data_IF_360024927075
#
_entry.id   IF_360024927075
#
_cell.length_a   1.000
_cell.length_b   1.000
_cell.length_c   1.000
_cell.angle_alpha   90.00
_cell.angle_beta   90.00
_cell.angle_gamma   90.00
#
_symmetry.space_group_name_H-M   'P 1'
#
loop_
_entity.id
_entity.type
_entity.pdbx_description
1 polymer ?
#
# COMPACT_ATOMS: atom_id res chain seq x y z
N UNK A 1 36.30 12.34 15.35
CA UNK A 1 34.88 12.65 15.88
C UNK A 1 33.95 12.32 14.77
N UNK A 2 33.09 11.36 15.05
CA UNK A 2 31.85 11.11 13.77
C UNK A 2 31.10 12.30 14.50
N UNK A 3 30.44 13.03 13.18
CA UNK A 3 29.25 13.71 13.58
C UNK A 3 27.86 12.89 13.52
N UNK A 4 26.95 13.27 14.52
CA UNK A 4 26.17 12.35 14.39
C UNK A 4 24.78 13.01 14.08
N UNK A 5 24.51 12.25 12.93
CA UNK A 5 23.34 12.39 12.04
C UNK A 5 22.02 12.34 12.90
N UNK A 6 21.54 13.10 13.48
CA UNK A 6 20.33 13.39 14.11
C UNK A 6 19.02 12.66 12.90
N UNK A 7 18.79 11.75 13.14
CA UNK A 7 16.95 11.45 12.49
C UNK A 7 15.86 12.54 12.90
N UNK A 8 15.45 13.15 12.05
CA UNK A 8 14.50 13.86 12.71
C UNK A 8 13.07 13.44 12.12
N UNK A 9 12.51 12.95 13.59
CA UNK A 9 11.13 12.39 13.57
C UNK A 9 10.41 13.07 13.02
N UNK A 10 9.54 12.88 11.73
CA UNK A 10 8.50 13.76 11.12
C UNK A 10 7.33 13.18 12.10
N UNK A 11 7.05 14.57 12.39
CA UNK A 11 6.03 14.97 13.56
C UNK A 11 4.94 14.79 12.80
N UNK A 12 4.34 14.13 13.08
CA UNK A 12 2.57 13.43 12.55
C UNK A 12 2.10 14.44 13.74
N UNK A 13 1.55 15.54 12.72
CA UNK A 13 0.42 16.28 13.83
C UNK A 13 -0.85 15.72 13.86
N UNK A 14 -1.03 15.77 15.72
CA UNK A 14 -2.04 15.19 15.85
C UNK A 14 -3.18 16.01 15.96
N UNK A 15 -4.33 15.87 14.75
CA UNK A 15 -5.63 16.01 14.98
C UNK A 15 -6.55 15.99 16.32
N UNK A 16 -7.58 16.92 16.50
CA UNK A 16 -7.96 16.63 18.26
C UNK A 16 -9.16 15.68 17.75
N UNK A 17 -8.87 14.78 18.94
CA UNK A 17 -9.74 13.33 19.47
C UNK A 17 -11.17 13.67 19.14
N UNK A 18 -12.25 12.88 18.60
CA UNK A 18 -14.00 12.50 18.76
C UNK A 18 -14.95 13.46 18.75
N UNK A 19 -15.93 13.09 17.56
CA UNK A 19 -16.75 12.68 17.20
C UNK A 19 -16.87 12.14 15.99
N UNK A 20 -18.02 11.42 15.88
CA UNK A 20 -18.42 10.91 14.45
C UNK A 20 -18.99 11.88 13.79
N UNK A 21 -18.31 12.21 12.99
CA UNK A 21 -18.46 13.88 12.25
C UNK A 21 -19.20 13.00 10.59
N UNK A 22 -20.50 13.60 10.33
CA UNK A 22 -21.30 13.39 9.12
C UNK A 22 -20.28 13.04 8.12
N UNK A 23 -19.84 14.33 7.96
CA UNK A 23 -18.61 13.83 7.01
C UNK A 23 -17.57 12.71 6.50
N UNK A 24 -17.77 11.45 7.53
CA UNK A 24 -17.35 11.02 7.39
C UNK A 24 -18.24 9.34 6.45
N UNK A 25 -19.49 9.96 6.14
CA UNK A 25 -20.60 8.98 5.58
C UNK A 25 -20.16 9.63 4.04
N UNK A 26 -20.41 10.72 4.47
CA UNK A 26 -20.23 11.35 2.61
C UNK A 26 -18.83 11.25 1.95
N UNK A 27 -17.76 10.53 2.80
CA UNK A 27 -16.76 10.70 1.69
C UNK A 27 -16.67 8.91 1.70
N UNK A 28 -17.39 7.80 2.63
CA UNK A 28 -17.50 6.49 2.23
C UNK A 28 -18.82 5.98 1.08
N UNK A 29 -19.28 7.57 0.87
CA UNK A 29 -20.59 7.23 -0.70
C UNK A 29 -19.96 7.89 -1.44
N UNK A 30 -18.61 8.76 -1.46
CA UNK A 30 -18.00 9.34 -2.59
C UNK A 30 -17.11 8.40 -3.06
N UNK A 31 -16.38 7.50 -2.13
CA UNK A 31 -15.50 6.34 -2.32
C UNK A 31 -16.20 5.59 -3.10
N UNK A 32 -17.28 5.19 -2.58
CA UNK A 32 -18.32 3.85 -3.22
C UNK A 32 -18.81 4.36 -4.89
N UNK A 33 -18.79 5.32 -5.28
CA UNK A 33 -19.25 5.96 -6.55
C UNK A 33 -18.16 6.16 -7.14
N UNK A 34 -16.87 6.61 -6.84
CA UNK A 34 -15.53 6.62 -7.29
C UNK A 34 -15.16 5.39 -7.70
N UNK A 35 -15.36 4.16 -6.86
CA UNK A 35 -15.30 2.79 -7.32
C UNK A 35 -16.01 2.45 -8.39
N UNK A 36 -17.16 3.05 -8.63
CA UNK A 36 -18.42 2.38 -9.43
C UNK A 36 -18.20 2.78 -10.98
N UNK A 37 -17.72 4.38 -10.86
CA UNK A 37 -17.27 5.46 -12.00
C UNK A 37 -16.20 5.77 -12.96
N UNK A 38 -15.14 5.24 -12.24
CA UNK A 38 -14.03 5.51 -12.39
C UNK A 38 -13.26 3.65 -13.13
N UNK A 39 -12.98 4.08 -14.41
CA UNK A 39 -12.18 3.11 -15.17
C UNK A 39 -11.26 2.70 -14.63
N UNK A 40 -11.19 0.99 -14.18
CA UNK A 40 -9.91 0.20 -13.75
C UNK A 40 -8.58 0.15 -14.56
N UNK A 41 -8.70 0.94 -15.76
CA UNK A 41 -7.67 1.44 -16.33
C UNK A 41 -7.00 2.83 -15.99
N UNK A 42 -7.60 3.54 -14.81
CA UNK A 42 -7.03 4.84 -14.31
C UNK A 42 -6.66 4.40 -12.40
N UNK A 43 -7.50 3.81 -12.00
CA UNK A 43 -7.70 3.58 -10.81
C UNK A 43 -8.28 2.43 -10.29
N UNK A 44 -7.39 1.27 -9.47
CA UNK A 44 -7.63 0.18 -8.70
C UNK A 44 -7.93 0.40 -7.26
N UNK A 45 -8.84 -0.04 -7.01
CA UNK A 45 -9.53 0.09 -5.36
C UNK A 45 -9.64 -1.80 -4.71
N UNK A 46 -9.65 -2.73 -5.69
CA UNK A 46 -10.45 -4.23 -5.30
C UNK A 46 -9.29 -4.62 -6.86
N UNK A 47 -9.08 -5.87 -6.66
CA UNK A 47 -9.11 -6.67 -7.61
C UNK A 47 -10.90 -7.47 -8.41
N UNK A 48 -10.83 -7.96 -9.37
CA UNK A 48 -11.52 -7.86 -10.12
C UNK A 48 -12.47 -8.91 -9.98
N UNK A 49 -12.46 -9.89 -8.60
CA UNK A 49 -12.85 -10.92 -7.49
C UNK A 49 -13.97 -10.36 -6.90
N UNK A 50 -13.39 -9.06 -6.76
CA UNK A 50 -14.20 -7.91 -5.49
C UNK A 50 -15.86 -7.80 -6.42
N UNK A 51 -15.92 -7.91 -7.90
CA UNK A 51 -17.16 -7.39 -8.45
C UNK A 51 -18.62 -8.69 -8.50
N UNK A 52 -17.85 -9.34 -8.19
CA UNK A 52 -18.68 -10.70 -7.83
C UNK A 52 -19.18 -10.83 -6.35
N UNK A 53 -19.79 -10.11 -5.62
CA UNK A 53 -20.50 -9.83 -4.38
C UNK A 53 -20.72 -11.28 -3.93
N UNK A 54 -19.47 -11.88 -3.52
CA UNK A 54 -19.25 -13.03 -2.87
C UNK A 54 -18.62 -13.04 -1.74
N UNK A 55 -19.11 -13.64 -0.77
CA UNK A 55 -18.53 -13.96 0.69
C UNK A 55 -17.50 -14.77 0.60
N UNK A 56 -17.55 -15.85 -0.59
CA UNK A 56 -16.67 -16.82 -0.88
C UNK A 56 -15.26 -16.88 -0.69
N UNK A 57 -14.86 -17.65 -0.31
CA UNK A 57 -12.92 -17.63 -0.34
C UNK A 57 -12.51 -16.89 -1.96
N UNK A 58 -11.64 -16.41 -1.69
CA UNK A 58 -10.82 -16.19 -3.09
C UNK A 58 -9.81 -15.43 -2.52
N UNK A 59 -8.87 -14.57 -3.76
CA UNK A 59 -7.67 -14.21 -3.08
C UNK A 59 -8.02 -12.54 -2.70
N UNK A 60 -6.47 -12.20 -1.66
CA UNK A 60 -6.98 -10.69 -1.16
C UNK A 60 -5.25 -10.33 -1.20
N UNK A 61 -5.23 -9.37 -1.58
CA UNK A 61 -3.57 -8.93 -1.22
C UNK A 61 -3.34 -8.12 -0.23
N UNK A 62 -1.93 -8.60 -0.07
CA UNK A 62 -1.13 -8.00 1.44
C UNK A 62 -0.49 -6.59 0.56
N UNK A 63 -0.64 -6.29 1.13
CA UNK A 63 0.51 -4.55 0.59
C UNK A 63 0.59 -3.90 1.94
N UNK A 64 2.35 -3.21 1.74
CA UNK A 64 2.95 -2.40 2.71
C UNK A 64 3.60 -1.08 1.54
N UNK A 65 3.22 0.62 2.11
CA UNK A 65 3.44 1.37 2.22
C UNK A 65 4.52 2.25 2.58
N UNK A 66 5.46 2.97 2.36
CA UNK A 66 6.58 3.84 3.13
C UNK A 66 7.97 3.38 3.05
N UNK A 67 8.38 2.00 2.63
CA UNK A 67 9.24 1.06 2.50
C UNK A 67 10.30 1.92 0.94
N UNK A 68 11.77 1.33 1.42
CA UNK A 68 12.45 0.25 2.26
C UNK A 68 12.94 0.90 3.83
N UNK A 69 12.66 0.36 4.61
CA UNK A 69 13.38 0.80 5.97
C UNK A 69 14.25 -0.05 6.55
N UNK A 70 14.68 0.82 7.65
CA UNK A 70 15.84 -0.62 8.43
C UNK A 70 15.06 -1.60 9.15
N UNK A 71 14.05 -2.06 9.27
CA UNK A 71 12.93 -2.87 9.44
C UNK A 71 12.57 -3.71 7.86
N UNK A 72 12.84 -3.58 6.87
CA UNK A 72 12.25 -4.17 5.92
C UNK A 72 12.85 -5.68 6.12
N UNK A 73 14.27 -5.92 6.78
CA UNK A 73 14.22 -7.79 6.32
C UNK A 73 13.62 -8.51 7.46
N UNK A 74 13.26 -8.07 8.30
CA UNK A 74 12.28 -8.22 9.50
C UNK A 74 10.84 -8.50 8.87
N UNK A 75 10.32 -7.68 8.00
CA UNK A 75 8.85 -7.76 7.02
C UNK A 75 9.35 -8.84 6.32
N UNK A 76 10.13 -9.43 5.76
CA UNK A 76 10.84 -10.65 5.00
C UNK A 76 10.69 -11.59 5.33
N UNK A 77 11.72 -11.63 6.45
CA UNK A 77 12.07 -12.61 7.92
C UNK A 77 10.42 -13.87 8.33
N UNK A 78 9.47 -12.47 8.16
CA UNK A 78 8.00 -12.99 8.92
C UNK A 78 7.12 -13.30 8.18
N UNK A 79 7.23 -12.60 6.49
CA UNK A 79 6.85 -13.52 5.46
C UNK A 79 6.96 -14.29 4.63
N UNK A 80 7.96 -14.97 5.08
CA UNK A 80 8.74 -16.20 4.25
C UNK A 80 7.96 -16.97 5.88
N UNK A 81 8.35 -16.93 6.64
CA UNK A 81 7.62 -18.27 7.82
C UNK A 81 6.26 -18.47 7.81
N UNK A 82 5.72 -17.05 7.30
CA UNK A 82 4.18 -17.34 6.85
C UNK A 82 3.79 -17.90 5.26
N UNK A 83 4.86 -18.08 4.45
CA UNK A 83 4.65 -18.50 3.30
C UNK A 83 3.45 -17.57 2.27
N UNK A 84 4.27 -16.12 2.75
CA UNK A 84 3.13 -15.41 1.76
C UNK A 84 4.16 -13.94 1.23
N UNK A 85 3.24 -13.98 -0.57
CA UNK A 85 3.97 -12.73 -0.90
C UNK A 85 3.35 -11.94 -0.96
N UNK A 86 3.71 -10.31 -0.92
CA UNK A 86 3.23 -9.06 -0.39
C UNK A 86 3.58 -7.99 -2.08
N UNK A 87 3.01 -7.28 -1.81
CA UNK A 87 3.32 -5.82 -2.38
C UNK A 87 3.78 -4.99 -1.62
N UNK A 88 4.84 -4.34 -2.00
CA UNK A 88 5.99 -3.01 -1.46
C UNK A 88 5.53 -1.85 -2.37
N UNK A 89 4.90 -1.04 -1.66
CA UNK A 89 5.20 0.69 -2.42
C UNK A 89 6.08 1.42 -1.83
N UNK A 90 7.08 1.35 -2.63
CA UNK A 90 8.50 1.86 -1.66
C UNK A 90 8.69 3.24 -2.61
N UNK A 91 8.87 4.01 -1.68
CA UNK A 91 9.85 5.52 -1.84
C UNK A 91 10.76 5.71 -2.41
N UNK A 92 11.22 6.69 -3.18
CA UNK A 92 11.91 6.18 -4.24
C UNK A 92 13.32 7.09 -3.94
N UNK A 93 13.08 8.08 -2.73
CA UNK A 93 14.23 8.32 -1.85
C UNK A 93 15.39 7.68 -1.51
N UNK A 94 14.29 6.46 -0.59
CA UNK A 94 14.64 5.48 0.08
C UNK A 94 15.13 4.51 -0.69
N UNK A 95 14.30 3.67 -1.69
CA UNK A 95 15.28 3.25 -2.71
C UNK A 95 16.66 4.23 -3.47
N UNK A 96 16.74 5.01 -3.75
CA UNK A 96 17.93 5.65 -4.14
C UNK A 96 19.40 5.25 -3.11
N UNK A 97 18.55 5.56 -1.51
CA UNK A 97 19.48 4.99 -0.44
C UNK A 97 20.15 3.79 -0.14
N UNK A 98 19.11 2.80 -0.41
CA UNK A 98 18.78 1.61 -0.04
C UNK A 98 18.42 0.24 -0.76
N UNK A 99 19.48 0.00 -2.23
CA UNK A 99 18.89 -0.45 -3.14
C UNK A 99 19.20 -1.72 -2.96
N UNK A 100 20.17 -2.38 -1.91
CA UNK A 100 20.23 -3.34 -1.03
C UNK A 100 18.44 -4.15 -0.49
N UNK A 101 17.93 -3.20 -0.09
CA UNK A 101 17.10 -3.41 0.64
C UNK A 101 15.61 -3.95 -0.91
N UNK A 102 15.77 -2.78 -1.09
CA UNK A 102 14.82 -3.55 -2.86
C UNK A 102 15.20 -4.60 -3.36
N UNK A 103 16.46 -4.98 -3.38
CA UNK A 103 16.90 -6.10 -4.06
C UNK A 103 16.59 -7.59 -3.11
N UNK A 104 16.71 -7.32 -1.83
CA UNK A 104 16.17 -8.19 -1.22
C UNK A 104 14.62 -8.79 -1.31
N UNK A 105 14.07 -7.73 -1.14
CA UNK A 105 12.46 -7.62 -1.56
C UNK A 105 11.78 -8.46 -2.50
N UNK A 106 13.15 -8.28 -3.29
CA UNK A 106 12.68 -8.63 -4.93
C UNK A 106 12.78 -10.43 -5.16
N UNK A 107 14.19 -10.58 -4.29
CA UNK A 107 14.82 -12.06 -4.31
C UNK A 107 13.96 -12.84 -3.22
N UNK A 108 12.91 -12.33 -2.67
CA UNK A 108 11.98 -12.98 -1.38
C UNK A 108 10.84 -13.47 -1.94
N UNK A 109 10.91 -12.92 -3.42
CA UNK A 109 9.59 -13.45 -4.08
C UNK A 109 8.49 -12.19 -4.40
N UNK A 110 8.73 -11.07 -3.62
CA UNK A 110 7.37 -10.23 -3.47
C UNK A 110 7.25 -9.08 -4.73
N UNK A 111 6.81 -8.92 -4.85
CA UNK A 111 6.16 -7.21 -5.55
C UNK A 111 7.02 -5.93 -5.23
N UNK A 112 7.46 -5.12 -6.04
CA UNK A 112 7.54 -3.48 -6.13
C UNK A 112 7.21 -2.72 -6.96
N UNK A 113 6.60 -1.76 -6.52
CA UNK A 113 5.36 -0.74 -6.89
C UNK A 113 6.23 0.60 -6.15
N UNK A 114 5.31 1.59 -7.14
CA UNK A 114 5.86 3.18 -6.82
C UNK A 114 5.25 3.80 -5.94
N UNK A 115 5.53 4.72 -4.95
CA UNK A 115 4.88 5.22 -3.69
C UNK A 115 5.40 7.17 -4.02
N UNK A 116 5.62 7.17 -4.90
CA UNK A 116 6.43 8.40 -5.41
C UNK A 116 8.10 8.32 -5.54
N UNK A 117 8.84 9.66 -5.72
CA UNK A 117 10.31 9.68 -5.01
C UNK A 117 10.38 10.32 -3.40
N UNK A 118 9.43 11.52 -3.46
CA UNK A 118 9.74 12.07 -2.36
C UNK A 118 8.61 12.35 -0.92
N UNK A 119 7.59 10.99 -1.63
CA UNK A 119 6.81 10.68 -0.86
C UNK A 119 5.63 11.74 -0.42
N UNK A 120 5.30 12.87 -1.24
CA UNK A 120 4.74 14.13 -1.87
C UNK A 120 3.43 13.96 -1.89
N UNK A 121 2.08 14.37 -1.61
CA UNK A 121 0.84 14.14 -2.08
C UNK A 121 1.11 14.47 -3.85
N UNK A 122 0.23 13.64 -4.29
CA UNK A 122 0.49 13.77 -5.96
C UNK A 122 -0.44 15.18 -6.35
N UNK A 123 -1.73 15.14 -5.37
CA UNK A 123 -2.49 16.68 -5.73
C UNK A 123 -1.70 17.78 -5.62
N UNK A 124 -0.28 17.78 -4.94
CA UNK A 124 0.18 19.25 -4.78
C UNK A 124 1.39 19.06 -5.96
N UNK A 125 1.48 18.45 -7.06
CA UNK A 125 2.43 18.13 -8.13
C UNK A 125 1.92 19.29 -9.26
N UNK A 126 2.31 19.52 -10.07
CA UNK A 126 2.23 20.13 -11.61
C UNK A 126 2.27 18.68 -12.78
N UNK A 127 1.81 18.72 -13.61
CA UNK A 127 1.65 17.30 -14.41
C UNK A 127 3.32 17.19 -14.94
N UNK A 128 4.03 18.10 -14.88
CA UNK A 128 5.42 17.88 -15.11
C UNK A 128 6.28 17.02 -13.70
N UNK A 129 5.95 18.07 -12.59
CA UNK A 129 6.85 17.72 -11.50
C UNK A 129 6.37 16.09 -11.29
N UNK A 130 5.40 15.80 -11.41
CA UNK A 130 4.70 14.30 -11.05
C UNK A 130 5.08 13.26 -11.60
N UNK A 131 5.04 13.79 -13.36
CA UNK A 131 6.13 12.91 -14.12
C UNK A 131 7.39 12.56 -13.35
N UNK A 132 7.92 13.20 -13.71
CA UNK A 132 9.34 13.34 -12.95
C UNK A 132 9.13 12.30 -11.38
N UNK A 133 8.64 12.27 -10.42
CA UNK A 133 8.23 11.85 -9.76
C UNK A 133 8.25 10.15 -9.84
N UNK A 134 7.49 9.95 -10.83
CA UNK A 134 7.02 8.64 -11.39
C UNK A 134 8.26 8.09 -12.32
N UNK A 135 8.99 8.65 -13.11
CA UNK A 135 9.91 8.17 -13.40
C UNK A 135 10.90 7.82 -12.95
N UNK A 136 11.66 8.70 -12.11
CA UNK A 136 12.64 8.72 -10.86
C UNK A 136 12.04 7.76 -10.27
N UNK A 137 11.12 7.24 -9.57
CA UNK A 137 10.43 6.36 -8.77
C UNK A 137 11.26 4.57 -9.91
N UNK A 138 10.67 4.55 -11.12
CA UNK A 138 10.42 3.94 -11.73
C UNK A 138 11.42 2.88 -11.85
N UNK A 139 12.73 4.00 -12.65
CA UNK A 139 14.29 3.82 -12.40
C UNK A 139 14.99 3.29 -11.65
N UNK A 140 14.27 2.99 -10.20
CA UNK A 140 15.14 2.71 -9.29
C UNK A 140 14.78 1.46 -8.78
N UNK A 141 13.55 0.66 -9.52
CA UNK A 141 12.41 -0.53 -9.36
C UNK A 141 12.60 -1.16 -10.74
N UNK A 142 13.03 -2.72 -10.16
CA UNK A 142 13.56 -3.73 -11.36
C UNK A 142 13.09 -3.96 -12.41
N UNK A 143 13.14 -3.70 -13.64
CA UNK A 143 12.01 -3.97 -14.58
C UNK A 143 11.00 -5.41 -15.01
N UNK A 144 9.84 -5.19 -14.93
CA UNK A 144 8.98 -6.01 -14.94
C UNK A 144 8.69 -6.45 -16.19
N UNK A 145 8.32 -7.80 -16.08
CA UNK A 145 7.64 -8.57 -17.34
C UNK A 145 5.78 -8.43 -17.37
N UNK A 146 5.28 -7.33 -16.23
CA UNK A 146 4.53 -7.04 -15.76
C UNK A 146 3.43 -5.82 -17.23
N UNK A 147 2.50 -6.72 -17.25
CA UNK A 147 1.85 -5.62 -18.41
C UNK A 147 1.58 -3.84 -17.70
N UNK A 148 1.59 -4.06 -16.90
CA UNK A 148 1.36 -2.64 -15.90
C UNK A 148 2.34 -2.24 -14.75
N UNK A 149 2.21 -1.01 -15.26
CA UNK A 149 3.31 -0.27 -13.47
C UNK A 149 2.84 0.05 -12.57
N UNK A 150 2.84 -0.17 -11.46
CA UNK A 150 1.86 -0.30 -10.12
C UNK A 150 2.72 1.51 -9.62
N UNK A 151 1.42 2.19 -8.87
CA UNK A 151 2.01 3.50 -8.38
C UNK A 151 1.33 3.43 -7.07
N UNK A 152 1.48 3.31 -5.84
CA UNK A 152 0.68 3.95 -4.92
C UNK A 152 0.52 5.76 -4.57
N UNK A 153 -0.59 6.56 -4.76
CA UNK A 153 -0.04 8.06 -3.98
C UNK A 153 -0.01 7.77 -2.88
N UNK A 154 1.00 8.63 -2.30
CA UNK A 154 1.43 8.65 -0.71
C UNK A 154 -0.18 9.43 -0.10
N UNK A 155 -0.91 8.91 0.86
CA UNK A 155 -1.73 9.34 2.22
C UNK A 155 -2.99 8.74 1.15
N UNK A 156 -3.14 8.42 -0.38
CA UNK A 156 -4.19 8.08 -0.82
C UNK A 156 -4.37 9.38 -1.45
N UNK A 157 -4.08 10.08 -1.83
CA UNK A 157 -4.45 11.64 -2.27
C UNK A 157 -4.26 11.78 -3.58
N UNK A 158 -5.63 11.60 -4.18
CA UNK A 158 -5.62 11.31 -6.14
C UNK A 158 -6.88 12.47 -6.46
N UNK A 159 -6.58 13.35 -7.42
CA UNK A 159 -7.55 13.97 -8.43
C UNK A 159 -7.32 13.66 -9.90
N UNK A 160 -8.43 14.69 -10.72
CA UNK A 160 -8.34 13.63 -11.99
C UNK A 160 -7.55 14.15 -12.70
N UNK A 161 -6.77 15.69 -12.64
CA UNK A 161 -5.13 15.50 -13.19
C UNK A 161 -3.81 14.71 -12.45
N UNK A 162 -3.96 13.96 -11.35
CA UNK A 162 -3.05 13.24 -11.17
C UNK A 162 -3.36 11.80 -11.76
N UNK A 163 -4.75 11.49 -11.74
CA UNK A 163 -4.86 10.20 -11.93
C UNK A 163 -4.74 10.18 -13.50
N UNK A 164 -5.07 10.84 -14.40
CA UNK A 164 -4.85 11.43 -15.76
C UNK A 164 -3.16 10.85 -15.96
N UNK A 165 -2.54 12.14 -15.04
CA UNK A 165 -0.95 11.93 -15.29
C UNK A 165 -0.08 10.36 -15.18
N UNK A 166 -0.95 9.68 -14.15
CA UNK A 166 -0.12 8.56 -14.04
C UNK A 166 -0.52 7.44 -15.18
N UNK A 167 -1.99 7.34 -15.31
CA UNK A 167 -2.52 7.13 -16.77
C UNK A 167 -1.28 6.74 -18.08
N UNK A 168 -0.83 8.15 -18.32
CA UNK A 168 -0.68 8.72 -19.39
C UNK A 168 0.57 8.10 -19.68
N UNK A 169 1.44 8.24 -18.17
CA UNK A 169 3.10 7.68 -18.39
C UNK A 169 3.10 6.17 -17.84
N UNK A 170 1.80 5.38 -18.26
CA UNK A 170 1.80 3.97 -18.04
C UNK A 170 1.44 3.32 -16.85
N UNK A 171 1.07 4.12 -15.62
CA UNK A 171 0.94 3.25 -14.61
C UNK A 171 -0.81 3.50 -14.22
N UNK A 172 -0.33 2.54 -13.61
CA UNK A 172 -2.26 1.91 -12.94
C UNK A 172 -2.17 2.14 -11.38
N UNK A 173 -2.78 2.93 -11.01
CA UNK A 173 -2.88 4.17 -9.89
C UNK A 173 -3.88 3.09 -9.18
N UNK A 174 -3.29 2.21 -7.61
CA UNK A 174 -3.44 1.12 -6.73
C UNK A 174 -3.95 2.11 -5.78
N UNK A 175 -5.29 1.67 -4.76
CA UNK A 175 -5.44 2.07 -3.25
C UNK A 175 -6.06 1.17 -2.57
N UNK A 176 -6.68 1.12 -1.86
CA UNK A 176 -6.60 -0.12 -1.01
C UNK A 176 -8.22 -0.21 -0.70
N UNK A 177 -8.56 -1.35 -0.22
CA UNK A 177 -10.19 -1.47 0.41
C UNK A 177 -10.46 -1.59 1.42
N UNK A 178 -9.53 -2.04 2.20
CA UNK A 178 -9.53 -2.87 4.04
C UNK A 178 -7.93 -2.12 4.52
N UNK A 179 -8.14 -0.97 4.92
CA UNK A 179 -6.93 -0.28 5.99
C UNK A 179 -6.75 -0.80 7.34
N UNK A 180 -5.58 -1.70 7.52
CA UNK A 180 -5.18 -1.41 9.02
C UNK A 180 -5.15 -1.08 10.26
N UNK A 181 -4.79 0.51 9.82
CA UNK A 181 -4.71 1.26 10.82
C UNK A 181 -3.62 1.32 11.75
N UNK A 182 -2.88 0.36 11.24
CA UNK A 182 -1.43 0.09 11.57
C UNK A 182 -0.60 1.48 12.27
N UNK A 183 -0.47 1.87 11.02
CA UNK A 183 -0.17 3.74 11.32
C UNK A 183 -0.20 4.33 12.23
N UNK A 184 -1.46 4.20 12.94
CA UNK A 184 -2.16 5.04 14.09
C UNK A 184 -2.06 4.20 15.22
N UNK A 185 -2.37 2.89 15.13
CA UNK A 185 -2.36 1.77 16.66
C UNK A 185 -0.92 2.35 17.62
N UNK A 186 -1.77 1.74 18.42
CA UNK A 186 -0.96 2.20 19.70
C UNK A 186 -0.19 0.25 19.97
N UNK A 187 -0.37 -0.31 19.74
CA UNK A 187 -0.54 -1.99 19.98
C UNK A 187 -1.06 -2.50 18.49
N UNK A 188 -0.25 -3.71 18.53
CA UNK A 188 -0.10 -5.02 17.90
C UNK A 188 -1.79 -5.73 17.82
N UNK A 189 -2.62 -5.48 18.85
CA UNK A 189 -3.47 -6.01 19.07
C UNK A 189 -4.52 -5.18 19.02
N UNK A 190 -4.03 -3.83 18.65
CA UNK A 190 -5.57 -2.79 17.63
C UNK A 190 -5.38 -2.98 16.14
N UNK A 191 -4.20 -3.12 15.73
CA UNK A 191 -3.95 -4.03 14.26
C UNK A 191 -4.74 -5.15 13.93
N UNK A 192 -5.01 -5.94 14.82
CA UNK A 192 -5.45 -7.51 14.74
C UNK A 192 -7.14 -7.46 14.63
N UNK A 193 -7.54 -6.96 16.13
CA UNK A 193 -9.01 -6.06 16.19
C UNK A 193 -9.70 -5.97 14.76
N UNK A 194 -9.16 -5.36 13.76
CA UNK A 194 -9.57 -4.38 12.38
C UNK A 194 -9.94 -5.49 11.78
N UNK A 195 -9.41 -6.36 11.44
CA UNK A 195 -9.65 -7.83 10.64
C UNK A 195 -10.18 -8.54 11.29
N UNK A 196 -10.61 -8.88 13.17
CA UNK A 196 -11.32 -9.83 13.59
C UNK A 196 -12.70 -8.42 13.55
N UNK A 197 -13.06 -7.68 13.17
CA UNK A 197 -14.19 -6.89 13.34
C UNK A 197 -14.60 -6.14 12.06
N UNK A 198 -13.60 -6.77 10.95
CA UNK A 198 -14.41 -6.30 9.50
C UNK A 198 -13.46 -7.39 8.66
N UNK A 199 -14.18 -8.03 8.70
CA UNK A 199 -13.46 -9.85 7.30
C UNK A 199 -13.03 -9.19 6.30
N UNK A 200 -12.53 -9.42 5.86
CA UNK A 200 -11.99 -9.45 4.68
C UNK A 200 -12.87 -9.81 3.64
N UNK A 201 -12.91 -9.75 2.46
CA UNK A 201 -13.91 -9.71 1.50
C UNK A 201 -12.42 -10.58 -0.16
N UNK A 202 -13.11 -11.71 -0.71
CA UNK A 202 -12.12 -11.89 -2.23
C UNK A 202 -11.73 -10.41 -3.00
N UNK A 203 -10.78 -10.47 -3.25
CA UNK A 203 -10.62 -9.06 -4.25
C UNK A 203 -9.91 -7.85 -3.34
N UNK A 204 -9.67 -8.32 -2.16
CA UNK A 204 -9.66 -6.80 -1.27
C UNK A 204 -8.05 -6.60 -0.82
N UNK A 205 -7.58 -5.19 -1.36
CA UNK A 205 -6.35 -4.88 -1.29
C UNK A 205 -5.92 -4.44 0.56
N UNK A 206 -5.03 -4.92 0.97
CA UNK A 206 -5.45 -4.48 2.52
C UNK A 206 -3.45 -3.54 2.59
N UNK A 207 -4.15 -2.25 2.76
CA UNK A 207 -3.08 -1.59 3.46
C UNK A 207 -2.42 -1.56 4.77
N UNK A 208 -1.14 -1.57 4.73
CA UNK A 208 -0.33 -2.14 5.84
C UNK A 208 0.93 -0.67 5.56
N UNK A 209 1.91 -0.60 6.66
CA UNK A 209 2.65 0.37 6.40
C UNK A 209 4.19 -0.35 7.09
N UNK A 210 4.88 -0.13 5.96
CA UNK A 210 6.38 -0.28 6.30
C UNK A 210 7.22 0.53 7.72
N UNK A 211 8.12 0.10 8.48
CA UNK A 211 8.56 0.99 9.38
C UNK A 211 7.90 0.74 10.86
N UNK A 212 6.98 0.05 11.10
CA UNK A 212 6.00 -0.28 12.11
C UNK A 212 6.56 -1.45 12.82
N UNK A 213 7.27 -1.38 14.24
CA UNK A 213 7.07 -2.78 14.67
C UNK A 213 5.96 -3.60 15.12
N UNK A 214 5.32 -2.62 15.21
CA UNK A 214 3.99 -3.24 15.48
C UNK A 214 3.07 -3.88 14.99
N UNK A 215 3.34 -3.24 13.55
CA UNK A 215 2.78 -4.51 12.12
C UNK A 215 3.36 -5.47 12.21
N UNK A 216 4.71 -5.48 12.54
CA UNK A 216 5.59 -7.22 12.34
C UNK A 216 5.24 -7.87 13.46
N UNK A 217 4.86 -7.63 14.45
CA UNK A 217 4.10 -8.11 15.42
C UNK A 217 2.92 -8.62 15.32
N UNK A 218 1.96 -7.85 14.38
CA UNK A 218 0.45 -7.85 14.45
C UNK A 218 0.28 -9.05 13.16
N UNK A 219 1.54 -8.92 12.18
CA UNK A 219 1.28 -9.89 10.61
C UNK A 219 1.27 -11.25 10.87
N UNK A 220 1.06 -12.51 11.84
CA UNK A 220 1.35 -13.69 12.25
C UNK A 220 -0.46 -13.89 12.37
N UNK A 221 -0.85 -12.92 13.02
CA UNK A 221 -2.73 -12.72 13.60
C UNK A 221 -3.78 -12.43 12.14
N UNK A 222 -2.74 -11.05 11.46
CA UNK A 222 -3.60 -10.94 10.21
C UNK A 222 -3.55 -11.56 9.24
N UNK A 223 -2.65 -12.56 8.75
CA UNK A 223 -2.40 -13.52 7.99
C UNK A 223 -3.18 -14.62 8.24
N UNK A 224 -2.90 -14.95 9.69
CA UNK A 224 -4.04 -16.40 9.72
C UNK A 224 -5.59 -15.99 9.60
N UNK A 225 -6.03 -14.64 10.31
CA UNK A 225 -6.96 -14.47 10.21
C UNK A 225 -8.22 -14.30 8.55
N UNK A 226 -7.04 -14.10 7.68
CA UNK A 226 -7.35 -14.23 6.51
C UNK A 226 -7.52 -15.44 5.78
N UNK A 227 -6.13 -16.30 5.84
CA UNK A 227 -6.39 -17.44 5.96
C UNK A 227 -7.73 -18.50 6.38
N UNK A 228 -8.09 -18.06 7.78
CA UNK A 228 -8.88 -18.80 8.17
C UNK A 228 -10.66 -18.67 7.89
N UNK A 229 -10.42 -17.58 7.12
CA UNK A 229 -11.73 -16.77 6.46
C UNK A 229 -11.69 -17.82 5.00
N UNK A 230 -10.33 -19.19 4.70
CA UNK A 230 -10.09 -19.15 3.17
C UNK A 230 -9.76 -18.38 1.99
N UNK A 231 -8.89 -17.13 2.48
CA UNK A 231 -8.72 -16.78 1.32
C UNK A 231 -6.94 -17.36 0.86
N UNK A 232 -7.27 -16.69 -0.11
CA UNK A 232 -5.54 -17.09 -0.46
C UNK A 232 -4.71 -16.06 -0.71
N UNK A 233 -3.34 -15.32 -0.45
CA UNK A 233 -2.50 -14.17 -0.14
C UNK A 233 -2.11 -13.89 -1.34
N UNK A 234 -2.03 -12.92 -2.06
CA UNK A 234 -1.78 -12.46 -3.03
C UNK A 234 -1.17 -11.21 -3.25
N UNK A 235 -0.07 -10.50 -4.52
CA UNK A 235 0.46 -9.96 -4.83
C UNK A 235 -0.32 -8.86 -5.43
N UNK A 236 -0.98 -7.75 -5.47
CA UNK A 236 -2.03 -7.18 -5.87
C UNK A 236 -1.54 -7.03 -7.69
N UNK A 237 -0.24 -7.10 -8.26
CA UNK A 237 -0.43 -7.92 -9.74
C UNK A 237 -0.77 -9.22 -9.71
N UNK A 238 -1.22 -10.04 -8.72
CA UNK A 238 -1.34 -11.39 -8.93
C UNK A 238 -2.79 -10.96 -8.95
N UNK A 239 -3.40 -10.67 -7.97
CA UNK A 239 -5.09 -10.06 -7.74
C UNK A 239 -5.01 -9.19 -8.95
N UNK A 240 -4.69 -8.64 -9.72
CA UNK A 240 -5.29 -7.62 -10.89
C UNK A 240 -5.18 -8.85 -12.25
N UNK A 241 -4.45 -9.57 -12.14
CA UNK A 241 -4.48 -10.42 -13.29
C UNK A 241 -5.46 -11.41 -14.08
#
# INVERSE_FOLDING_TARGET
>A
MPASLSFGTALHERGPSGTSSPLASGRRTAKLLAERLLPEALVVWRGSEARRVSRQPGRVALSFDDGPTPLTLRYLDVLEQLRVRATFFLVGELCAAHPEWVRAIVEGGHEVAGHGYTHRRFTTFSRAELTSELLRTSELLPARDAKRQLVRPPYGAVSASSLLTCALQGFTTVLWSLNSGDWRARDAQEVERTFSTTPASAGEIVLLHEGQPLTIEALPRVVGSLKDLGHELATVGELLA
#
